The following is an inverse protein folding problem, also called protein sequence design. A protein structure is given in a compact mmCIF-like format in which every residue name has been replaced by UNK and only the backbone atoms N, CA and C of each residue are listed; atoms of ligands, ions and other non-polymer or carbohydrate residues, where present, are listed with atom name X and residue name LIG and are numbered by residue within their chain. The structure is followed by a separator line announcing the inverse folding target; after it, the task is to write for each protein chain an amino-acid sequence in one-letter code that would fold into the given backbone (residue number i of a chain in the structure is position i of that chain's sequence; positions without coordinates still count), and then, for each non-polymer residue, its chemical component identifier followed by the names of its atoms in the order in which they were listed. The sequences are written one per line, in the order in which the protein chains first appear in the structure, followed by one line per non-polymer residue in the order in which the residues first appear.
data_IF_965085141255
#
_entry.id   IF_965085141255
#
_cell.length_a   1.000
_cell.length_b   1.000
_cell.length_c   1.000
_cell.angle_alpha   90.00
_cell.angle_beta   90.00
_cell.angle_gamma   90.00
#
_symmetry.space_group_name_H-M   'P 1'
#
loop_
_entity.id
_entity.type
_entity.pdbx_description
1 polymer ?
#
# COMPACT_ATOMS: atom_id res chain seq x y z
N UNK A 1 16.32 -5.60 -2.35
CA UNK A 1 15.08 -6.27 -2.50
C UNK A 1 14.38 -7.24 -1.45
N UNK A 2 12.77 -6.80 -1.83
CA UNK A 2 11.67 -7.35 -0.73
C UNK A 2 10.85 -8.08 -1.35
N UNK A 3 10.58 -9.44 -1.13
CA UNK A 3 9.43 -10.23 -1.30
C UNK A 3 8.29 -9.79 -1.36
N UNK A 4 7.36 -10.06 -2.43
CA UNK A 4 5.78 -9.36 -2.13
C UNK A 4 4.90 -10.01 -0.69
N UNK A 5 4.15 -9.80 -0.53
CA UNK A 5 3.54 -10.11 0.72
C UNK A 5 2.04 -10.08 0.97
N UNK A 6 1.40 -10.98 1.07
CA UNK A 6 -0.27 -10.68 1.24
C UNK A 6 -0.46 -10.68 2.11
N UNK A 7 0.33 -10.33 3.26
CA UNK A 7 -0.49 -10.13 5.08
C UNK A 7 0.60 -9.89 6.07
N UNK A 8 0.87 -8.91 6.79
CA UNK A 8 1.60 -9.13 7.83
C UNK A 8 0.61 -9.25 9.16
N UNK A 9 0.86 -9.89 9.90
CA UNK A 9 0.03 -10.42 11.10
C UNK A 9 0.91 -9.93 12.35
N UNK A 10 0.25 -8.84 13.25
CA UNK A 10 1.00 -8.64 15.00
C UNK A 10 0.83 -9.40 15.75
N UNK A 11 1.12 -9.97 16.40
CA UNK A 11 0.81 -10.43 17.78
C UNK A 11 1.89 -10.01 19.20
N UNK A 12 1.69 -9.01 19.71
CA UNK A 12 2.70 -8.31 20.35
C UNK A 12 4.19 -8.22 19.73
N UNK A 13 5.22 -9.09 20.14
CA UNK A 13 6.47 -9.03 19.27
C UNK A 13 6.92 -9.63 18.17
N UNK A 14 5.78 -11.13 18.27
CA UNK A 14 5.96 -11.70 17.28
C UNK A 14 5.27 -11.27 15.17
N UNK A 15 5.84 -11.43 14.48
CA UNK A 15 5.24 -11.08 13.66
C UNK A 15 5.28 -12.04 12.20
N UNK A 16 4.14 -12.27 12.23
CA UNK A 16 4.10 -13.52 11.01
C UNK A 16 3.74 -12.77 9.72
N UNK A 17 4.12 -13.17 8.31
CA UNK A 17 4.56 -12.64 7.26
C UNK A 17 3.77 -14.13 6.21
N UNK A 18 2.89 -13.73 5.42
CA UNK A 18 2.26 -14.43 4.27
C UNK A 18 2.94 -13.56 2.93
N UNK A 19 3.86 -14.40 2.00
CA UNK A 19 4.22 -14.04 0.75
C UNK A 19 3.38 -14.19 0.44
N UNK A 20 3.66 -13.60 -1.49
CA UNK A 20 2.62 -13.86 -2.57
C UNK A 20 3.51 -13.73 -3.94
N UNK A 21 3.05 -14.10 -4.52
CA UNK A 21 3.67 -14.01 -6.12
C UNK A 21 2.85 -12.87 -7.12
N UNK A 22 1.59 -12.33 -6.24
CA UNK A 22 0.87 -11.17 -6.77
C UNK A 22 1.20 -10.36 -6.72
N UNK A 23 1.44 -9.24 -7.32
CA UNK A 23 1.40 -7.78 -7.59
C UNK A 23 0.14 -7.09 -7.02
N UNK A 24 -0.92 -7.69 -7.22
CA UNK A 24 -1.88 -6.84 -7.12
C UNK A 24 -2.47 -7.20 -5.64
N UNK A 25 -1.99 -8.33 -5.19
CA UNK A 25 -2.10 -8.67 -3.35
C UNK A 25 -0.94 -7.71 -2.84
N UNK A 26 -0.08 -7.13 -3.14
CA UNK A 26 1.00 -6.74 -2.39
C UNK A 26 0.22 -5.17 -2.46
N UNK A 27 0.24 -4.66 -3.90
CA UNK A 27 -0.11 -3.12 -3.82
C UNK A 27 -0.85 -3.20 -2.55
N UNK A 28 -2.31 -3.76 -2.42
CA UNK A 28 -3.57 -3.77 -1.39
C UNK A 28 -2.80 -3.70 -0.25
N UNK A 29 -1.84 -3.79 0.39
CA UNK A 29 -1.26 -4.31 1.37
C UNK A 29 -0.27 -2.51 1.73
N UNK A 30 -0.64 -1.67 0.73
CA UNK A 30 0.67 -0.72 1.10
C UNK A 30 -0.91 0.48 1.65
N UNK A 31 -0.40 1.07 2.25
CA UNK A 31 -1.45 2.57 2.63
C UNK A 31 -1.74 3.44 1.99
N UNK A 32 -1.16 3.94 0.60
CA UNK A 32 -2.17 5.45 0.09
C UNK A 32 -1.91 4.65 -1.81
N UNK A 33 -2.79 4.95 -2.63
CA UNK A 33 -3.10 4.84 -3.76
C UNK A 33 -1.94 5.25 -4.56
N UNK A 34 -1.29 6.33 -4.66
CA UNK A 34 -0.28 7.00 -5.21
C UNK A 34 1.13 6.00 -4.44
N UNK A 35 1.41 5.31 -3.84
CA UNK A 35 2.14 4.35 -3.09
C UNK A 35 2.11 3.08 -3.65
N UNK A 36 1.34 2.62 -3.87
CA UNK A 36 0.77 1.73 -4.45
C UNK A 36 1.17 1.08 -5.86
N UNK A 37 1.55 2.02 -6.73
CA UNK A 37 1.96 2.36 -7.99
C UNK A 37 3.62 1.13 -7.94
N UNK A 38 3.13 0.24 -8.88
CA UNK A 38 5.00 -0.49 -9.45
C UNK A 38 5.35 -0.42 -10.54
N UNK A 39 6.41 -0.42 -11.29
CA UNK A 39 7.11 -0.13 -12.29
C UNK A 39 7.78 -0.86 -12.82
N UNK A 40 8.64 -1.44 -13.85
CA UNK A 40 9.21 -2.65 -14.71
C UNK A 40 10.85 -1.64 -15.14
N UNK A 41 10.93 -2.26 -15.38
CA UNK A 41 13.01 -1.97 -15.81
C UNK A 41 12.79 -1.24 -17.41
N UNK A 42 11.87 -1.47 -17.82
CA UNK A 42 10.81 -0.72 -18.85
C UNK A 42 10.46 0.92 -18.57
N UNK A 43 9.70 0.86 -17.64
CA UNK A 43 9.18 1.78 -17.24
C UNK A 43 7.60 1.82 -17.18
N UNK A 44 7.17 0.47 -17.81
CA UNK A 44 5.38 0.34 -17.68
C UNK A 44 5.68 0.44 -16.12
N UNK A 45 4.59 1.22 -15.89
CA UNK A 45 3.59 1.62 -14.92
C UNK A 45 2.13 0.55 -14.45
N UNK A 46 2.97 -0.24 -13.70
CA UNK A 46 1.32 -1.33 -12.80
C UNK A 46 0.94 -0.93 -12.00
N UNK A 47 -0.93 0.04 -11.95
CA UNK A 47 -1.76 0.55 -11.61
C UNK A 47 -2.73 -0.48 -10.98
N UNK A 48 -2.73 -0.81 -9.95
CA UNK A 48 -3.96 -2.02 -9.11
C UNK A 48 -5.01 -1.07 -8.40
N UNK A 49 -4.76 0.15 -8.21
CA UNK A 49 -5.57 1.03 -7.54
C UNK A 49 -5.80 2.12 -7.63
N UNK A 50 -5.97 2.74 -8.58
CA UNK A 50 -6.08 3.95 -9.76
C UNK A 50 -5.41 4.92 -8.94
N UNK A 51 -4.17 4.21 -8.67
CA UNK A 51 -3.00 5.82 -8.24
C UNK A 51 -2.44 6.83 -9.03
N UNK A 52 -2.63 6.14 -10.26
CA UNK A 52 -2.06 7.11 -11.51
C UNK A 52 -3.38 8.19 -11.83
N UNK A 53 -4.75 8.10 -11.80
CA UNK A 53 -5.48 9.12 -11.56
C UNK A 53 -5.87 10.03 -10.01
N UNK A 54 -5.72 9.15 -9.11
CA UNK A 54 -5.25 9.80 -8.00
C UNK A 54 -4.16 10.97 -7.91
N UNK A 55 -2.92 10.18 -8.28
CA UNK A 55 -1.63 11.76 -8.26
C UNK A 55 -2.13 12.50 -9.07
N UNK A 56 -2.64 12.61 -10.36
CA UNK A 56 -3.26 13.39 -11.72
C UNK A 56 -4.25 14.51 -11.05
N UNK A 57 -5.25 13.85 -10.06
CA UNK A 57 -6.33 14.48 -8.84
C UNK A 57 -5.54 15.61 -7.71
N UNK A 58 -4.22 15.40 -7.75
CA UNK A 58 -4.06 15.53 -5.98
C UNK A 58 -4.27 15.01 -5.25
N UNK A 59 -5.07 13.64 -5.19
CA UNK A 59 -5.78 12.71 -4.74
C UNK A 59 -5.23 12.01 -3.39
N UNK A 60 -4.73 12.33 -2.29
CA UNK A 60 -4.26 11.58 -1.45
C UNK A 60 -5.23 10.33 -1.02
N UNK A 61 -5.44 9.07 -1.36
CA UNK A 61 -6.36 8.24 -0.63
C UNK A 61 -6.11 6.75 -0.05
N UNK A 62 -6.16 6.19 0.71
CA UNK A 62 -5.99 5.04 1.47
C UNK A 62 -6.52 3.69 0.51
N UNK A 63 -5.85 3.27 0.74
CA UNK A 63 -6.05 2.10 0.13
C UNK A 63 -7.14 1.08 0.71
N UNK A 64 -8.59 0.81 0.65
CA UNK A 64 -9.49 -0.23 1.66
C UNK A 64 -10.12 0.75 2.62
N UNK A 65 -10.78 0.43 3.28
CA UNK A 65 -11.53 0.86 4.33
C UNK A 65 -10.22 1.70 5.31
N UNK A 66 -10.02 2.98 5.31
CA UNK A 66 -9.74 3.81 6.16
C UNK A 66 -9.79 3.13 7.58
N UNK A 67 -10.52 2.96 8.32
CA UNK A 67 -10.83 3.02 9.76
C UNK A 67 -10.04 1.38 10.17
N UNK A 68 -10.17 -0.05 9.60
CA UNK A 68 -9.08 -0.73 9.03
C UNK A 68 -7.80 -0.61 9.14
N UNK A 69 -7.09 0.52 8.37
CA UNK A 69 -6.36 0.80 8.03
C UNK A 69 -5.08 1.17 9.32
N UNK A 70 -6.16 2.21 9.73
CA UNK A 70 -5.65 2.99 10.78
C UNK A 70 -5.68 2.37 11.74
N UNK A 71 -6.15 1.23 12.63
CA UNK A 71 -6.17 0.05 13.41
C UNK A 71 -5.07 -0.34 13.26
N UNK A 72 -4.64 -1.15 12.11
CA UNK A 72 -3.84 -1.47 12.35
C UNK A 72 -2.37 -1.20 12.62
N UNK A 73 -2.12 0.42 12.00
CA UNK A 73 -1.56 0.84 12.36
C UNK A 73 -1.65 2.46 11.97
N UNK A 74 -1.73 2.97 13.10
CA UNK A 74 -2.03 4.32 13.48
C UNK A 74 -0.86 5.43 12.77
N UNK A 75 0.57 4.93 12.64
CA UNK A 75 1.30 6.14 11.91
C UNK A 75 0.66 6.08 10.69
N UNK A 76 0.09 5.99 9.72
CA UNK A 76 -0.31 5.89 8.05
C UNK A 76 -1.32 7.11 8.66
N UNK A 77 -1.60 7.85 9.44
CA UNK A 77 -2.28 8.98 9.80
C UNK A 77 -1.29 10.02 9.28
N UNK A 78 -0.01 9.85 9.59
CA UNK A 78 0.85 11.17 9.51
C UNK A 78 1.37 11.16 8.27
N UNK A 79 1.73 9.44 7.92
CA UNK A 79 1.76 9.58 6.52
C UNK A 79 1.11 10.22 5.53
N UNK A 80 0.17 9.92 5.89
CA UNK A 80 -1.57 10.84 4.53
C UNK A 80 -1.22 12.58 4.68
N UNK A 81 -0.74 13.13 5.95
CA UNK A 81 -0.37 14.32 6.14
C UNK A 81 0.86 15.31 5.99
N UNK A 82 2.01 14.07 5.58
CA UNK A 82 3.14 14.34 4.79
C UNK A 82 2.94 14.65 3.87
N UNK A 83 1.77 14.56 2.92
CA UNK A 83 1.45 14.20 1.51
C UNK A 83 0.50 15.31 0.99
N UNK A 84 -0.43 16.12 1.98
CA UNK A 84 -0.92 17.16 1.68
C UNK A 84 -0.46 18.23 1.91
#
# INVERSE_FOLDING_TARGET
VTTLKRSITRHGKDVAVEFTDDWSIDAKQRDLSINSLSMDEHGIVYDYLNGMDDLKMNRIRFNGNVCKRLEENPIRILRYFRYE
#
